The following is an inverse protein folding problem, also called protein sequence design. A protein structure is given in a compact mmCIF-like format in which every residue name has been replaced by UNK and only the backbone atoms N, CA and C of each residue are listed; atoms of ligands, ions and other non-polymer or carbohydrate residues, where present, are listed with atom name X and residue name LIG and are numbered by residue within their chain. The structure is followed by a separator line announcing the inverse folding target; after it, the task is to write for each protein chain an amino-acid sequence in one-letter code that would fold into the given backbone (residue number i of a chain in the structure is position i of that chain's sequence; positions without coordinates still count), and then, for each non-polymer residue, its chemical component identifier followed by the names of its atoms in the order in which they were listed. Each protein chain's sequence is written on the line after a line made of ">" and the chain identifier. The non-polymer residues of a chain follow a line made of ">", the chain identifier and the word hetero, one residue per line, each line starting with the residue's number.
data_IF_046597615003
#
_entry.id   IF_046597615003
#
_cell.length_a   1.000
_cell.length_b   1.000
_cell.length_c   1.000
_cell.angle_alpha   90.00
_cell.angle_beta   90.00
_cell.angle_gamma   90.00
#
_symmetry.space_group_name_H-M   'P 1'
#
loop_
_entity.id
_entity.type
_entity.pdbx_description
1 polymer ?
#
# COMPACT_ATOMS: atom_id res chain seq x y z
N UNK A 1 -1.96 20.44 -17.99
CA UNK A 1 -0.26 20.25 -17.67
C UNK A 1 0.20 19.79 -19.00
N UNK A 2 1.50 20.23 -19.43
CA UNK A 2 2.49 20.07 -20.70
C UNK A 2 3.03 18.44 -20.23
N UNK A 3 2.38 17.02 -21.38
CA UNK A 3 2.94 16.14 -21.72
C UNK A 3 4.43 16.12 -21.74
N UNK A 4 4.96 15.18 -20.79
CA UNK A 4 6.49 14.90 -21.06
C UNK A 4 6.82 14.25 -22.17
N UNK A 5 8.35 14.69 -22.67
CA UNK A 5 8.06 14.36 -23.76
C UNK A 5 8.72 13.06 -23.69
N UNK A 6 9.50 12.14 -24.79
CA UNK A 6 9.86 10.43 -24.82
C UNK A 6 11.09 10.67 -24.09
N UNK A 7 11.86 11.57 -24.38
CA UNK A 7 13.06 11.40 -24.09
C UNK A 7 13.08 11.77 -21.91
N UNK A 8 12.41 12.77 -21.58
CA UNK A 8 11.77 12.95 -20.06
C UNK A 8 10.96 11.88 -19.66
N UNK A 9 10.67 11.21 -20.06
CA UNK A 9 9.86 9.80 -19.48
C UNK A 9 10.91 8.60 -19.58
N UNK A 10 11.67 8.75 -20.60
CA UNK A 10 12.68 7.56 -20.30
C UNK A 10 13.55 8.43 -19.38
N UNK A 11 14.41 9.52 -18.95
CA UNK A 11 15.27 10.03 -18.17
C UNK A 11 14.49 9.74 -16.61
N UNK A 12 13.16 9.85 -16.55
CA UNK A 12 12.23 9.40 -15.13
C UNK A 12 12.39 7.98 -15.07
N UNK A 13 11.93 7.13 -16.08
CA UNK A 13 11.79 5.83 -15.96
C UNK A 13 13.05 5.36 -15.59
N UNK A 14 14.56 5.54 -16.22
CA UNK A 14 15.82 5.05 -15.49
C UNK A 14 15.98 5.90 -14.52
N UNK A 15 15.67 6.85 -13.53
CA UNK A 15 15.86 7.71 -12.56
C UNK A 15 15.21 6.63 -11.33
N UNK A 16 13.94 5.99 -11.81
CA UNK A 16 13.44 5.05 -10.74
C UNK A 16 13.76 3.83 -10.35
N UNK A 17 14.41 3.64 -11.58
CA UNK A 17 15.17 2.21 -11.74
C UNK A 17 15.80 2.28 -11.00
N UNK A 18 16.85 3.19 -10.32
CA UNK A 18 18.23 3.47 -9.39
C UNK A 18 17.54 3.30 -7.48
N UNK A 19 16.11 3.13 -7.86
CA UNK A 19 15.60 3.70 -6.47
C UNK A 19 15.75 2.32 -5.90
N UNK A 20 16.04 2.04 -4.87
CA UNK A 20 15.48 1.24 -3.71
C UNK A 20 14.29 0.42 -3.81
N UNK A 21 13.62 -0.32 -3.19
CA UNK A 21 12.03 -0.83 -2.94
C UNK A 21 11.61 -0.38 -1.10
N UNK A 22 12.63 -0.37 -0.57
CA UNK A 22 12.51 0.07 0.81
C UNK A 22 14.32 0.12 1.37
N UNK A 23 14.80 0.98 1.94
CA UNK A 23 15.81 1.08 3.07
C UNK A 23 15.53 0.62 4.56
N UNK A 24 16.78 -0.33 4.71
CA UNK A 24 17.09 -0.76 6.13
C UNK A 24 18.13 0.10 6.60
N UNK A 25 18.07 1.15 7.65
CA UNK A 25 19.83 2.12 8.08
C UNK A 25 19.54 1.88 9.39
N UNK A 26 19.16 0.74 10.14
CA UNK A 26 19.73 0.26 11.61
C UNK A 26 18.24 1.01 12.61
N UNK A 27 18.82 1.99 12.69
CA UNK A 27 17.60 2.89 13.82
C UNK A 27 16.28 3.51 12.90
N UNK A 28 16.36 3.30 11.60
CA UNK A 28 15.22 3.89 11.27
C UNK A 28 15.34 3.11 9.85
N UNK A 29 14.05 2.67 9.32
CA UNK A 29 13.39 2.56 8.17
C UNK A 29 12.54 3.23 7.39
N UNK A 30 12.78 3.45 5.58
CA UNK A 30 12.28 4.23 4.85
C UNK A 30 11.46 2.99 3.79
N UNK A 31 9.89 3.39 3.59
CA UNK A 31 9.71 2.38 2.23
C UNK A 31 8.62 3.43 1.90
N UNK A 32 7.79 2.91 0.33
CA UNK A 32 6.46 3.77 0.00
C UNK A 32 5.20 3.29 1.11
N UNK A 33 5.12 2.36 1.13
CA UNK A 33 3.80 1.58 1.74
C UNK A 33 3.61 1.08 3.14
N UNK A 34 4.15 -0.47 2.93
CA UNK A 34 3.98 -1.15 3.86
C UNK A 34 5.49 -1.88 4.38
N UNK A 35 5.60 -1.87 5.47
CA UNK A 35 6.77 -2.75 5.75
C UNK A 35 6.66 -4.11 5.89
N UNK A 36 6.72 -4.92 5.13
CA UNK A 36 6.37 -6.39 4.89
C UNK A 36 7.40 -7.19 4.81
N UNK A 37 7.76 -7.87 5.86
CA UNK A 37 9.07 -8.63 6.13
C UNK A 37 8.78 -10.02 4.93
N UNK A 38 7.67 -10.82 4.77
CA UNK A 38 7.82 -11.83 3.47
C UNK A 38 8.04 -11.36 2.36
N UNK A 39 6.73 -10.27 2.16
CA UNK A 39 7.11 -9.60 1.02
C UNK A 39 8.66 -9.21 0.24
N UNK A 40 9.38 -8.62 1.57
CA UNK A 40 10.63 -8.25 0.69
C UNK A 40 11.60 -9.64 0.91
N UNK A 41 11.22 -10.87 2.01
CA UNK A 41 11.72 -12.03 1.46
C UNK A 41 11.55 -12.30 -0.34
N UNK A 42 10.37 -12.19 -0.39
CA UNK A 42 9.85 -12.74 -2.18
C UNK A 42 10.83 -12.14 -2.89
N UNK A 43 11.05 -10.60 -2.66
CA UNK A 43 12.04 -9.66 -3.50
C UNK A 43 12.89 -10.36 -3.78
N UNK A 44 13.90 -10.41 -2.54
CA UNK A 44 15.33 -10.73 -1.60
C UNK A 44 15.75 -11.81 -2.73
N UNK A 45 14.18 -13.12 -2.95
CA UNK A 45 14.90 -14.22 -3.25
C UNK A 45 14.80 -14.24 -4.79
N UNK A 46 14.05 -13.49 -5.74
CA UNK A 46 13.71 -13.03 -7.14
C UNK A 46 14.18 -12.44 -8.15
N UNK A 47 15.16 -11.33 -7.08
CA UNK A 47 15.56 -10.17 -7.59
C UNK A 47 17.44 -10.26 -7.52
N UNK A 48 18.04 -10.14 -8.48
CA UNK A 48 19.07 -9.78 -8.45
C UNK A 48 19.91 -9.01 -7.22
N UNK A 49 19.44 -8.17 -6.94
CA UNK A 49 19.74 -7.39 -5.91
C UNK A 49 18.21 -7.06 -4.96
N UNK A 50 18.82 -7.48 -3.27
CA UNK A 50 17.92 -8.19 -2.55
C UNK A 50 16.49 -7.32 -2.37
N UNK A 51 17.01 -5.99 -2.63
CA UNK A 51 15.65 -4.71 -2.61
C UNK A 51 15.53 -4.11 -3.54
N UNK A 52 15.65 -4.39 -4.63
CA UNK A 52 16.14 -3.84 -5.96
C UNK A 52 15.30 -4.51 -7.26
N UNK A 53 14.78 -3.66 -8.22
CA UNK A 53 14.44 -4.22 -9.89
C UNK A 53 15.48 -3.77 -10.04
N UNK A 54 15.73 -4.32 -10.70
CA UNK A 54 17.17 -3.82 -11.74
C UNK A 54 17.38 -4.51 -13.01
N UNK A 55 16.81 -5.72 -13.49
CA UNK A 55 16.83 -6.37 -14.92
C UNK A 55 15.23 -5.84 -15.49
N UNK A 56 15.84 -5.51 -16.68
CA UNK A 56 14.13 -5.75 -17.35
C UNK A 56 13.31 -7.42 -17.33
N UNK A 57 13.69 -8.51 -17.11
CA UNK A 57 13.12 -9.52 -16.62
C UNK A 57 12.23 -9.28 -15.84
N UNK A 58 13.15 -8.51 -14.10
CA UNK A 58 11.95 -8.35 -12.78
C UNK A 58 10.94 -7.21 -13.16
N UNK A 59 11.30 -6.24 -14.17
CA UNK A 59 10.40 -5.35 -14.37
C UNK A 59 9.19 -5.92 -14.59
N UNK A 60 9.04 -6.89 -16.19
CA UNK A 60 8.09 -7.96 -16.72
C UNK A 60 7.67 -8.90 -15.52
N UNK A 61 8.26 -9.52 -14.92
CA UNK A 61 7.08 -10.26 -13.45
C UNK A 61 6.67 -9.37 -12.67
N UNK A 62 7.43 -8.30 -11.65
CA UNK A 62 6.69 -7.37 -11.11
C UNK A 62 5.41 -6.75 -11.81
N UNK A 63 5.74 -7.12 -12.88
CA UNK A 63 4.05 -6.51 -13.62
C UNK A 63 3.15 -7.46 -14.20
N UNK A 64 3.64 -8.89 -14.38
CA UNK A 64 2.57 -9.91 -14.18
C UNK A 64 1.53 -10.01 -13.39
N UNK A 65 0.65 -10.06 -13.04
CA UNK A 65 -0.48 -10.28 -11.42
C UNK A 65 -0.81 -11.65 -10.99
N UNK A 66 -0.07 -12.39 -12.00
CA UNK A 66 0.17 -14.27 -11.73
C UNK A 66 1.31 -14.32 -10.40
N UNK A 67 2.55 -13.71 -10.85
CA UNK A 67 3.79 -13.28 -9.94
C UNK A 67 3.75 -13.49 -8.80
N UNK A 68 4.64 -14.00 -7.84
CA UNK A 68 4.63 -13.83 -6.59
C UNK A 68 5.22 -12.20 -6.20
N UNK A 69 6.44 -12.18 -7.26
CA UNK A 69 6.90 -10.66 -7.30
C UNK A 69 6.00 -9.77 -7.70
N UNK A 70 5.17 -9.48 -8.13
CA UNK A 70 3.99 -8.75 -8.40
C UNK A 70 3.34 -8.44 -7.02
N UNK A 71 2.99 -9.36 -6.21
CA UNK A 71 2.09 -9.17 -5.29
C UNK A 71 2.84 -8.60 -4.12
N UNK A 72 4.47 -8.89 -3.77
CA UNK A 72 5.12 -8.57 -2.92
C UNK A 72 5.18 -7.02 -3.29
N UNK A 73 5.46 -6.75 -4.33
CA UNK A 73 5.85 -5.55 -4.92
C UNK A 73 4.80 -4.32 -4.76
N UNK A 74 3.91 -4.88 -4.86
CA UNK A 74 2.05 -4.16 -4.70
C UNK A 74 1.67 -4.03 -3.63
N UNK A 75 2.23 -4.75 -2.57
CA UNK A 75 2.37 -4.73 -1.19
C UNK A 75 3.13 -3.20 -0.31
N UNK A 76 4.62 -3.99 -0.81
CA UNK A 76 5.76 -2.84 -0.86
C UNK A 76 5.29 -1.24 -1.09
N UNK A 77 4.77 -1.27 -2.22
CA UNK A 77 4.73 0.34 -2.85
C UNK A 77 3.28 0.84 -2.78
N UNK A 78 2.76 -0.04 -2.46
CA UNK A 78 0.73 0.55 -2.20
C UNK A 78 0.01 0.52 -1.11
N UNK A 79 0.63 -0.56 -0.54
CA UNK A 79 0.42 -1.25 0.69
C UNK A 79 -0.72 -2.88 1.19
N UNK A 80 -1.23 -3.53 1.81
CA UNK A 80 -2.28 -4.35 1.77
C UNK A 80 -3.33 -3.54 1.76
N UNK A 81 -4.46 -4.13 1.01
CA UNK A 81 -5.92 -3.72 1.15
C UNK A 81 -6.77 -4.88 1.73
N UNK A 82 -7.60 -4.37 2.49
CA UNK A 82 -8.81 -5.27 3.53
C UNK A 82 -9.88 -5.23 2.13
N UNK A 83 -10.36 -6.53 1.64
CA UNK A 83 -11.49 -7.03 0.93
C UNK A 83 -12.66 -6.95 1.67
N UNK A 84 -13.81 -6.00 2.00
CA UNK A 84 -14.78 -5.68 2.63
C UNK A 84 -15.61 -6.58 2.49
N UNK A 85 -16.10 -7.48 1.25
CA UNK A 85 -16.44 -8.90 1.11
C UNK A 85 -16.03 -9.77 1.89
N UNK A 86 -15.19 -9.92 2.17
CA UNK A 86 -14.74 -10.79 3.65
C UNK A 86 -15.72 -10.60 4.45
N UNK A 87 -16.45 -9.63 4.56
CA UNK A 87 -16.99 -9.46 5.93
C UNK A 87 -18.44 -8.90 5.80
N UNK A 88 -18.83 -9.54 4.65
CA UNK A 88 -20.34 -9.18 4.57
C UNK A 88 -20.54 -7.47 4.63
N UNK A 89 -19.55 -6.88 3.92
CA UNK A 89 -19.99 -5.44 4.38
C UNK A 89 -19.58 -4.91 2.40
N UNK A 90 -20.71 -3.75 2.55
CA UNK A 90 -20.74 -2.95 1.12
C UNK A 90 -20.05 -2.44 0.78
N UNK A 91 -20.12 -2.01 -0.34
CA UNK A 91 -19.07 -1.16 -1.31
C UNK A 91 -18.83 0.15 -0.35
N UNK A 92 -17.98 0.80 -0.69
CA UNK A 92 -17.83 2.31 -0.52
C UNK A 92 -17.69 3.44 -1.20
N UNK A 93 -17.96 4.68 -1.16
CA UNK A 93 -17.49 5.82 -2.15
C UNK A 93 -16.10 6.31 -1.18
N UNK A 94 -15.18 6.38 -1.86
CA UNK A 94 -14.15 6.99 -0.94
C UNK A 94 -13.96 8.49 -1.30
N UNK A 95 -12.79 9.36 -0.74
CA UNK A 95 -12.68 11.05 -0.82
C UNK A 95 -12.66 11.54 -2.09
N UNK A 96 -12.41 10.46 -3.07
CA UNK A 96 -12.48 10.83 -4.54
C UNK A 96 -13.61 10.44 -5.30
N UNK A 97 -14.74 10.43 -4.87
CA UNK A 97 -16.09 9.84 -5.48
C UNK A 97 -16.14 8.53 -6.13
N UNK A 98 -14.65 7.76 -5.91
CA UNK A 98 -15.15 6.49 -6.42
C UNK A 98 -15.24 5.06 -5.69
N UNK A 99 -16.13 4.31 -6.40
CA UNK A 99 -16.83 3.41 -5.48
C UNK A 99 -15.68 2.13 -5.37
N UNK A 100 -15.50 1.48 -4.46
CA UNK A 100 -15.12 0.59 -3.43
C UNK A 100 -14.67 -0.48 -3.34
N UNK A 101 -14.60 -1.62 -3.35
CA UNK A 101 -14.79 -2.95 -2.26
C UNK A 101 -13.46 -3.08 -1.52
N UNK A 102 -12.53 -2.70 -1.67
CA UNK A 102 -11.35 -2.70 -0.91
C UNK A 102 -10.87 -1.50 -0.09
N UNK A 103 -10.80 -1.75 1.46
CA UNK A 103 -10.22 -0.69 2.16
C UNK A 103 -9.13 -0.76 2.27
N UNK A 104 -7.79 0.21 2.14
CA UNK A 104 -6.25 0.29 2.71
C UNK A 104 -6.21 -0.02 4.12
N UNK A 105 -5.32 -0.89 4.67
CA UNK A 105 -4.99 -1.30 5.84
C UNK A 105 -3.92 -0.58 6.31
N UNK A 106 -4.66 -0.40 7.88
CA UNK A 106 -3.27 0.71 8.47
C UNK A 106 -2.43 -0.48 9.39
N UNK A 107 -1.71 -0.92 8.50
CA UNK A 107 -0.66 -2.28 8.87
C UNK A 107 0.43 -1.50 9.88
N UNK A 108 0.36 -0.13 10.60
CA UNK A 108 1.13 0.36 11.30
C UNK A 108 0.20 0.26 12.58
N UNK A 109 -1.27 -0.21 12.80
CA UNK A 109 -1.79 -0.08 13.72
C UNK A 109 -1.63 -1.41 14.54
N UNK A 110 -1.79 -1.47 16.04
CA UNK A 110 -1.43 -2.68 16.90
C UNK A 110 -2.90 -3.23 16.84
N UNK A 111 -3.80 -3.57 16.07
CA UNK A 111 -5.05 -3.94 16.64
C UNK A 111 -5.50 -4.77 16.05
N UNK A 112 -6.87 -5.74 16.33
CA UNK A 112 -7.61 -7.01 15.94
C UNK A 112 -8.95 -6.38 15.10
N UNK A 113 -9.57 -4.79 15.91
CA UNK A 113 -10.42 -4.50 15.30
C UNK A 113 -10.21 -3.65 13.79
N UNK A 114 -11.74 -4.39 13.03
CA UNK A 114 -11.37 -4.43 11.81
C UNK A 114 -11.41 -2.52 11.73
N UNK A 115 -12.48 -1.81 12.55
CA UNK A 115 -12.54 -0.46 12.83
C UNK A 115 -11.32 0.38 12.98
N UNK A 116 -10.57 -0.50 13.56
CA UNK A 116 -9.00 0.78 13.59
C UNK A 116 -7.69 0.37 12.86
N UNK A 117 -8.02 -1.08 11.81
CA UNK A 117 -7.27 -1.14 10.64
C UNK A 117 -7.49 -0.66 9.46
N UNK A 118 -8.97 -0.76 9.13
CA UNK A 118 -9.45 -0.43 7.87
C UNK A 118 -9.44 1.33 7.87
N UNK A 119 -8.73 1.69 6.74
CA UNK A 119 -8.76 2.91 6.13
C UNK A 119 -10.58 3.65 5.82
N UNK A 120 -11.13 3.75 6.30
CA UNK A 120 -12.34 4.28 6.15
C UNK A 120 -13.45 5.38 6.59
N UNK A 121 -11.93 6.39 6.50
CA UNK A 121 -12.57 8.08 7.79
C UNK A 121 -12.76 8.64 6.60
N UNK A 122 -13.79 8.89 6.58
CA UNK A 122 -14.18 10.38 5.67
C UNK A 122 -14.71 9.29 3.79
N UNK A 123 -14.62 7.96 3.65
CA UNK A 123 -15.58 7.39 3.77
C UNK A 123 -17.68 7.42 3.51
N UNK A 124 -18.08 7.09 2.51
CA UNK A 124 -19.68 7.41 2.67
C UNK A 124 -19.99 5.71 2.04
N UNK A 125 -21.41 5.38 1.83
CA UNK A 125 -21.88 4.33 1.51
C UNK A 125 -23.16 4.81 0.21
N UNK A 126 -23.59 4.11 -0.63
CA UNK A 126 -23.34 4.59 -1.90
C UNK A 126 -25.24 5.41 -1.79
N UNK A 127 -25.51 5.78 -0.49
CA UNK A 127 -26.63 7.00 -0.08
C UNK A 127 -26.34 8.17 0.28
N UNK A 128 -24.52 8.35 0.24
CA UNK A 128 -23.75 9.16 0.43
C UNK A 128 -23.69 9.52 2.10
N UNK A 129 -24.47 8.60 3.22
CA UNK A 129 -23.87 8.87 4.15
C UNK A 129 -22.64 8.32 4.63
N UNK A 130 -22.53 8.74 5.51
CA UNK A 130 -20.93 8.35 6.73
C UNK A 130 -21.03 6.50 6.42
N UNK A 131 -19.50 6.04 6.47
CA UNK A 131 -19.49 4.32 5.99
C UNK A 131 -19.67 3.82 7.59
N UNK A 132 -20.86 2.89 7.46
CA UNK A 132 -21.57 2.02 8.73
C UNK A 132 -19.95 2.04 9.99
N UNK A 133 -20.82 1.72 11.12
CA UNK A 133 -19.30 1.54 12.15
C UNK A 133 -19.36 -0.07 11.99
N UNK A 134 -17.73 -0.40 11.95
CA UNK A 134 -17.50 -1.48 12.07
C UNK A 134 -16.85 -1.75 13.75
N UNK A 135 -17.64 -0.91 14.76
CA UNK A 135 -17.55 -1.72 16.28
C UNK A 135 -17.22 -3.25 16.51
N UNK A 136 -16.88 -3.32 17.05
CA UNK A 136 -16.51 -5.20 17.14
C UNK A 136 -16.55 -6.02 16.25
N UNK A 137 -16.34 -6.02 14.91
CA UNK A 137 -16.06 -6.60 14.36
C UNK A 137 -14.26 -6.94 14.07
N UNK A 138 -13.89 -8.19 14.34
CA UNK A 138 -12.68 -8.54 14.53
C UNK A 138 -11.98 -9.11 13.16
N UNK A 139 -10.84 -8.33 13.02
CA UNK A 139 -10.18 -8.19 11.20
C UNK A 139 -10.10 -9.80 11.85
N UNK A 140 -10.00 -10.72 10.09
CA UNK A 140 -9.26 -12.07 9.96
C UNK A 140 -7.70 -12.12 9.73
N UNK A 141 -7.68 -13.49 10.38
CA UNK A 141 -6.34 -13.22 10.71
C UNK A 141 -5.38 -13.31 8.96
N UNK A 142 -5.79 -13.48 8.20
CA UNK A 142 -5.17 -12.87 6.36
C UNK A 142 -4.91 -11.31 6.31
N UNK A 143 -6.00 -10.72 7.21
CA UNK A 143 -5.76 -8.47 7.06
C UNK A 143 -4.81 -8.72 8.46
N UNK A 144 -4.71 -9.73 9.35
CA UNK A 144 -3.19 -9.33 10.50
C UNK A 144 -2.18 -9.47 10.20
N UNK A 145 -1.88 -10.23 9.24
CA UNK A 145 -0.36 -10.51 8.83
C UNK A 145 0.19 -9.66 8.69
N UNK A 146 -0.17 -8.50 8.18
CA UNK A 146 1.10 -7.05 8.04
C UNK A 146 0.88 -6.60 8.45
N UNK A 147 -0.23 -6.51 10.39
CA UNK A 147 0.37 -5.64 10.96
C UNK A 147 1.74 -5.74 11.74
N UNK A 148 2.47 -4.47 11.78
CA UNK A 148 3.96 -4.47 12.36
C UNK A 148 3.93 -4.42 14.00
N UNK A 149 4.55 -5.86 14.40
CA UNK A 149 4.20 -5.69 15.57
C UNK A 149 6.70 -4.93 15.83
N UNK A 150 6.68 -4.49 14.81
CA UNK A 150 8.27 -4.26 15.56
C UNK A 150 8.00 -2.68 15.78
N UNK A 151 8.93 -1.86 16.50
CA UNK A 151 8.70 -0.72 17.02
C UNK A 151 9.93 0.05 16.24
N UNK A 152 10.69 -0.39 15.72
CA UNK A 152 11.36 0.90 14.91
C UNK A 152 10.70 1.38 13.65
N UNK A 153 11.41 3.00 13.81
CA UNK A 153 10.60 3.88 13.00
C UNK A 153 10.30 3.50 11.68
N UNK A 154 9.35 3.57 11.15
CA UNK A 154 8.91 3.36 9.94
C UNK A 154 8.61 4.63 9.07
N UNK A 155 9.34 5.38 8.15
CA UNK A 155 9.15 6.79 7.23
C UNK A 155 8.63 5.90 6.08
N UNK A 156 7.21 6.13 5.54
CA UNK A 156 6.01 5.55 4.52
C UNK A 156 5.46 7.14 4.32
N UNK A 157 5.36 6.87 3.05
CA UNK A 157 4.31 8.14 2.44
C UNK A 157 2.70 7.33 2.06
N UNK A 158 1.92 7.52 3.10
CA UNK A 158 0.70 7.53 2.42
C UNK A 158 -0.13 7.93 1.58
N UNK A 159 -0.19 7.02 0.35
CA UNK A 159 -0.71 7.83 -0.85
C UNK A 159 -1.79 8.49 -1.01
N UNK A 160 -2.72 8.67 0.19
CA UNK A 160 -3.36 9.82 0.06
C UNK A 160 -3.92 10.12 1.69
N UNK A 161 -3.96 11.42 1.27
CA UNK A 161 -4.41 12.21 2.47
C UNK A 161 -3.75 13.70 2.83
N UNK A 162 -3.01 14.19 1.90
CA UNK A 162 -2.93 15.46 1.99
C UNK A 162 -4.06 16.54 1.64
N UNK A 163 -4.75 16.70 2.47
CA UNK A 163 -5.63 18.04 2.31
C UNK A 163 -4.56 18.88 2.38
N UNK A 164 -4.68 19.49 1.02
CA UNK A 164 -4.43 21.18 1.24
C UNK A 164 -5.26 22.16 2.01
N UNK A 165 -4.66 21.91 3.47
CA UNK A 165 -5.52 23.12 4.24
C UNK A 165 -4.65 24.71 3.47
N UNK A 166 -6.01 24.95 2.40
CA UNK A 166 -5.63 26.27 2.16
C UNK A 166 -6.15 27.15 2.98
N UNK A 167 -4.65 28.11 4.13
CA UNK A 167 -5.21 28.96 4.45
C UNK A 167 -5.28 29.84 3.75
N UNK A 168 -6.86 30.25 4.55
CA UNK A 168 -7.44 31.75 4.15
C UNK A 168 -5.95 32.68 4.13
#
# INVERSE_FOLDING_TARGET
>A
MDQLTDSQQKYYVDWFKTMPLWLDLGDIRVIHACWHKPSMEVVSGTTERKNWLSSPDEFVEANDRKSELYEAVEILLKGPEIDLAKYDLPKFRDKGGDIRSKARNRWWMNSTELAEIAELSGCTDEHDKPYRDLAGIKAKPVDQEFLCSDTTPVFYEPLLARKRTRRA
#
